data_IF_206064714741
#
_entry.id   IF_206064714741
#
_cell.length_a   1.000
_cell.length_b   1.000
_cell.length_c   1.000
_cell.angle_alpha   90.00
_cell.angle_beta   90.00
_cell.angle_gamma   90.00
#
_symmetry.space_group_name_H-M   'P 1'
#
loop_
_entity.id
_entity.type
_entity.pdbx_description
1 polymer ?
#
# COMPACT_ATOMS: atom_id res chain seq x y z
N UNK A 1 60.90 -14.10 27.36
CA UNK A 1 59.90 -13.38 27.57
C UNK A 1 58.43 -13.43 26.58
N UNK A 2 57.32 -13.35 26.97
CA UNK A 2 56.37 -13.72 26.45
C UNK A 2 55.93 -12.12 26.12
N UNK A 3 56.14 -11.58 24.50
CA UNK A 3 55.82 -10.51 24.07
C UNK A 3 54.02 -10.29 24.32
N UNK A 4 53.40 -9.24 25.11
CA UNK A 4 52.31 -9.35 25.16
C UNK A 4 51.71 -8.50 24.32
N UNK A 5 50.75 -9.57 23.03
CA UNK A 5 49.73 -9.30 22.30
C UNK A 5 48.83 -8.01 22.08
N UNK A 6 48.89 -7.28 21.16
CA UNK A 6 47.80 -6.10 21.30
C UNK A 6 46.94 -6.06 20.44
N UNK A 7 45.40 -5.63 21.41
CA UNK A 7 43.97 -5.60 20.75
C UNK A 7 43.88 -4.47 19.68
N UNK A 8 43.58 -5.15 18.26
CA UNK A 8 43.78 -3.45 17.47
C UNK A 8 42.19 -3.16 17.78
N UNK A 9 41.63 -1.64 17.43
CA UNK A 9 40.47 -1.09 17.01
C UNK A 9 40.83 -0.64 16.37
N UNK A 10 39.18 -0.87 15.86
CA UNK A 10 38.73 -0.71 14.27
C UNK A 10 38.30 1.02 14.14
N UNK A 11 38.34 1.50 13.57
CA UNK A 11 37.56 3.09 12.34
C UNK A 11 37.04 2.47 11.75
N UNK A 12 35.78 2.19 11.80
CA UNK A 12 34.54 2.20 10.70
C UNK A 12 33.65 3.19 10.47
N UNK A 13 34.49 4.06 9.00
CA UNK A 13 33.50 4.98 8.59
C UNK A 13 31.98 4.92 8.35
N UNK A 14 31.38 5.80 8.95
CA UNK A 14 29.87 5.56 8.33
C UNK A 14 29.24 6.00 7.39
N UNK A 15 28.54 4.87 7.23
CA UNK A 15 27.92 4.85 5.86
C UNK A 15 26.46 5.46 5.83
N UNK A 16 26.12 6.85 5.02
CA UNK A 16 24.89 7.37 5.19
C UNK A 16 23.49 6.68 4.39
N UNK A 17 22.10 6.53 4.73
CA UNK A 17 21.46 6.16 4.33
C UNK A 17 21.12 6.07 2.79
N UNK A 18 20.73 5.03 2.39
CA UNK A 18 20.90 5.22 0.69
C UNK A 18 19.73 4.76 0.22
N UNK A 19 19.60 4.93 -0.85
CA UNK A 19 17.47 4.51 -1.81
C UNK A 19 18.12 3.47 -2.51
N UNK A 20 17.05 2.57 -2.69
CA UNK A 20 16.78 1.36 -3.34
C UNK A 20 16.41 1.73 -4.88
N UNK A 21 16.90 3.11 -5.70
CA UNK A 21 16.59 3.83 -6.94
C UNK A 21 17.96 2.98 -8.01
N UNK A 22 17.55 1.91 -9.14
CA UNK A 22 18.58 1.46 -9.67
C UNK A 22 19.27 0.19 -8.79
N UNK A 23 18.69 -0.52 -8.29
CA UNK A 23 19.03 -1.68 -7.94
C UNK A 23 19.11 -2.91 -8.83
N UNK A 24 19.91 -3.44 -8.66
CA UNK A 24 21.32 -3.38 -8.23
C UNK A 24 22.08 -2.52 -8.37
N UNK A 25 22.85 -1.68 -7.27
CA UNK A 25 23.93 -1.01 -7.64
C UNK A 25 24.63 -1.03 -6.30
N UNK A 26 26.24 -0.85 -6.51
CA UNK A 26 27.22 -0.40 -5.87
C UNK A 26 27.86 1.25 -5.37
N UNK A 27 27.63 0.96 -3.93
CA UNK A 27 28.16 2.12 -3.46
C UNK A 27 29.54 2.44 -3.03
N UNK A 28 30.37 2.98 -2.89
CA UNK A 28 31.44 3.50 -2.25
C UNK A 28 31.29 3.29 -1.04
N UNK A 29 32.59 2.19 -0.56
CA UNK A 29 33.10 2.64 0.82
C UNK A 29 34.33 2.94 0.80
N UNK A 30 34.34 3.30 2.54
CA UNK A 30 36.34 4.21 2.75
C UNK A 30 36.74 2.60 3.37
N UNK A 31 38.07 2.23 3.12
CA UNK A 31 38.46 0.68 3.57
C UNK A 31 38.71 0.90 5.02
N UNK A 32 38.50 -0.31 5.37
CA UNK A 32 38.95 -0.09 6.53
C UNK A 32 40.63 -0.88 6.87
N UNK A 33 41.20 -0.39 7.57
CA UNK A 33 42.96 -0.84 8.14
C UNK A 33 42.82 -1.60 9.23
N UNK A 34 43.60 -2.67 9.74
CA UNK A 34 44.41 -3.26 10.85
C UNK A 34 45.76 -3.27 10.77
N UNK A 35 46.13 -2.52 11.73
CA UNK A 35 47.79 -2.79 11.17
C UNK A 35 48.31 -2.73 9.91
N UNK A 36 47.91 -1.86 8.71
CA UNK A 36 48.16 -1.77 7.82
C UNK A 36 47.64 -3.44 6.57
N UNK A 37 46.65 -3.87 7.21
CA UNK A 37 45.99 -5.29 6.48
C UNK A 37 44.41 -4.63 6.02
N UNK A 38 43.88 -4.84 4.93
CA UNK A 38 42.72 -4.55 4.43
C UNK A 38 41.36 -5.43 5.06
N UNK A 39 40.71 -4.53 5.77
CA UNK A 39 39.55 -5.52 6.49
C UNK A 39 38.92 -5.32 5.74
N UNK A 40 37.64 -6.44 5.28
CA UNK A 40 36.54 -6.96 4.44
C UNK A 40 35.31 -7.20 5.05
N UNK A 41 34.29 -6.16 5.36
CA UNK A 41 33.35 -7.16 6.36
C UNK A 41 32.14 -8.23 5.79
N UNK A 42 31.92 -9.33 6.49
CA UNK A 42 31.06 -9.98 6.36
C UNK A 42 29.64 -9.08 6.34
N UNK A 43 28.57 -9.60 5.51
CA UNK A 43 26.96 -9.19 5.02
C UNK A 43 26.43 -9.74 6.31
N UNK A 44 25.50 -9.56 7.39
CA UNK A 44 24.72 -9.70 8.08
C UNK A 44 23.31 -9.99 7.39
N UNK A 45 22.67 -9.37 6.48
CA UNK A 45 22.29 -9.30 5.45
C UNK A 45 21.85 -8.91 4.37
N UNK A 46 22.67 -10.11 3.44
CA UNK A 46 22.86 -10.85 2.15
C UNK A 46 22.00 -10.50 1.28
N UNK A 47 21.15 -10.26 1.54
CA UNK A 47 19.47 -10.58 0.48
C UNK A 47 19.50 -8.47 0.56
N UNK A 48 19.90 -7.72 0.95
CA UNK A 48 19.63 -6.79 1.57
C UNK A 48 21.39 -6.28 0.43
N UNK A 49 22.25 -6.49 1.26
CA UNK A 49 23.17 -5.74 0.50
C UNK A 49 24.42 -6.83 0.77
N UNK A 50 25.44 -6.78 -0.29
CA UNK A 50 27.18 -7.63 -0.12
C UNK A 50 28.19 -6.94 -0.19
N UNK A 51 28.95 -6.95 0.78
CA UNK A 51 30.43 -5.83 0.77
C UNK A 51 30.80 -6.40 -0.36
N UNK A 52 31.95 -5.60 -1.50
CA UNK A 52 32.49 -6.07 -2.25
C UNK A 52 34.01 -5.62 -1.62
N UNK A 53 35.27 -5.39 -2.42
CA UNK A 53 36.43 -5.16 -2.13
C UNK A 53 36.73 -3.62 -1.81
N UNK A 54 35.89 -2.81 -2.72
CA UNK A 54 36.09 -1.38 -2.46
C UNK A 54 34.63 -0.86 -2.33
N UNK A 55 33.82 -1.60 -2.01
CA UNK A 55 32.19 -1.10 -1.62
C UNK A 55 31.23 -1.47 -1.11
N UNK A 56 30.05 -1.62 -1.24
CA UNK A 56 28.66 -2.56 -1.04
C UNK A 56 27.74 -2.51 -2.20
N UNK A 57 27.46 -3.36 -2.73
CA UNK A 57 26.61 -3.75 -3.58
C UNK A 57 24.92 -4.44 -2.76
N UNK A 58 24.41 -2.95 -3.09
CA UNK A 58 22.66 -3.52 -2.65
C UNK A 58 21.85 -4.14 -3.68
N UNK A 59 21.22 -4.52 -3.23
CA UNK A 59 19.89 -5.45 -3.47
C UNK A 59 18.52 -5.01 -2.95
N UNK A 60 17.93 -4.57 -2.09
CA UNK A 60 16.88 -4.30 -2.13
C UNK A 60 17.08 -3.38 -0.85
N UNK A 61 15.72 -2.63 -0.71
CA UNK A 61 15.31 -2.07 0.37
C UNK A 61 15.66 -2.46 1.98
N UNK A 62 15.38 -2.12 3.16
CA UNK A 62 15.91 -2.71 4.48
C UNK A 62 17.57 -2.46 5.41
N UNK A 63 17.25 -2.98 5.94
CA UNK A 63 18.52 -2.39 6.71
C UNK A 63 20.11 -3.36 6.18
N UNK A 64 20.78 -2.59 5.96
CA UNK A 64 22.29 -3.52 5.73
C UNK A 64 22.91 -3.15 6.49
N UNK A 65 23.61 -4.67 7.13
CA UNK A 65 24.28 -4.80 8.65
C UNK A 65 25.27 -5.26 7.90
N UNK A 66 26.37 -4.73 8.28
CA UNK A 66 27.92 -5.31 8.19
C UNK A 66 28.64 -5.52 9.24
N UNK A 67 29.25 -6.71 8.99
CA UNK A 67 29.82 -6.77 10.54
C UNK A 67 31.42 -6.79 10.53
N UNK A 68 32.39 -6.43 10.93
CA UNK A 68 33.67 -6.00 10.79
C UNK A 68 34.25 -7.10 12.32
N UNK A 69 35.69 -7.93 11.97
CA UNK A 69 36.20 -8.19 12.97
C UNK A 69 37.46 -8.80 12.05
N UNK A 70 38.60 -8.85 12.90
CA UNK A 70 39.67 -9.24 12.52
C UNK A 70 39.73 -10.50 13.69
N UNK A 71 40.57 -11.83 13.02
CA UNK A 71 41.43 -12.51 13.45
C UNK A 71 42.47 -12.63 14.73
N UNK A 72 42.96 -13.16 15.78
CA UNK A 72 44.30 -13.45 16.04
C UNK A 72 45.23 -13.63 15.19
N UNK A 73 46.53 -13.69 15.67
CA UNK A 73 47.58 -13.55 14.69
C UNK A 73 48.76 -14.20 15.73
N UNK A 74 49.85 -14.34 15.52
CA UNK A 74 51.06 -14.04 17.00
C UNK A 74 51.61 -12.91 16.90
N UNK A 75 50.95 -12.61 16.59
CA UNK A 75 51.44 -10.35 17.18
C UNK A 75 50.09 -9.86 17.95
N UNK A 76 49.17 -10.23 16.64
CA UNK A 76 47.98 -8.92 17.11
C UNK A 76 46.50 -10.78 18.17
N UNK A 77 45.97 -10.30 19.08
CA UNK A 77 44.91 -10.32 19.57
C UNK A 77 43.55 -10.61 18.49
N UNK A 78 42.69 -11.09 18.25
CA UNK A 78 41.22 -10.62 17.76
C UNK A 78 40.91 -9.06 17.90
N UNK A 79 40.31 -8.68 16.74
CA UNK A 79 39.82 -7.68 17.28
C UNK A 79 38.16 -7.80 18.03
N UNK A 80 37.53 -6.50 18.73
CA UNK A 80 36.18 -6.72 19.03
C UNK A 80 35.57 -6.77 17.78
N UNK A 81 34.12 -7.36 17.44
CA UNK A 81 33.26 -7.45 16.67
C UNK A 81 32.41 -5.81 16.70
N UNK A 82 32.49 -5.63 15.24
CA UNK A 82 31.91 -4.06 15.08
C UNK A 82 30.62 -4.31 13.87
N UNK A 83 29.19 -4.29 14.30
CA UNK A 83 28.71 -3.93 13.34
C UNK A 83 28.56 -2.65 13.26
N UNK A 84 28.27 -2.64 11.36
CA UNK A 84 27.69 -1.37 11.36
C UNK A 84 26.73 -1.57 10.27
N UNK A 85 25.25 -0.65 10.67
CA UNK A 85 24.05 -0.50 10.00
C UNK A 85 23.69 0.93 9.22
N UNK A 86 23.46 0.75 8.66
CA UNK A 86 22.82 1.75 7.51
C UNK A 86 21.18 1.34 6.61
N UNK A 87 20.72 2.44 6.79
CA UNK A 87 19.41 1.64 6.00
C UNK A 87 19.31 1.97 4.53
N UNK A 88 18.46 1.13 3.57
CA UNK A 88 18.17 1.21 2.02
C UNK A 88 16.70 1.51 2.00
N UNK A 89 16.35 2.52 1.79
CA UNK A 89 15.20 3.21 1.66
C UNK A 89 14.57 2.93 0.60
N UNK A 90 13.56 2.19 0.43
CA UNK A 90 12.46 1.73 -0.91
C UNK A 90 11.78 2.95 -1.79
N UNK A 91 12.08 3.02 -2.68
CA UNK A 91 11.54 3.95 -3.26
C UNK A 91 9.95 4.23 -3.24
N UNK A 92 9.78 5.55 -3.31
CA UNK A 92 8.23 5.87 -2.79
C UNK A 92 7.41 5.52 -4.37
N UNK A 93 5.80 5.11 -4.26
CA UNK A 93 5.35 4.74 -5.41
C UNK A 93 4.00 5.83 -5.47
N UNK A 94 2.74 5.91 -6.28
CA UNK A 94 1.80 6.67 -6.30
C UNK A 94 1.19 5.45 -6.80
N UNK A 95 -0.35 5.77 -6.56
CA UNK A 95 -1.69 4.88 -6.92
C UNK A 95 -2.61 5.76 -7.31
N UNK A 96 -2.98 6.05 -8.49
CA UNK A 96 -4.25 6.70 -9.50
C UNK A 96 -5.40 5.94 -9.47
N UNK A 97 -6.16 6.34 -8.67
CA UNK A 97 -7.89 5.66 -8.00
C UNK A 97 -8.57 6.53 -8.18
N UNK A 98 -9.72 6.41 -8.75
CA UNK A 98 -10.91 7.07 -8.33
C UNK A 98 -12.64 6.27 -8.64
N UNK A 99 -13.60 6.80 -8.04
CA UNK A 99 -14.70 5.96 -8.25
C UNK A 99 -16.03 7.42 -8.60
N UNK A 100 -16.72 7.54 -9.23
CA UNK A 100 -17.70 8.00 -9.90
C UNK A 100 -18.53 8.64 -8.23
N UNK A 101 -18.88 10.19 -7.93
CA UNK A 101 -19.29 10.70 -6.87
C UNK A 101 -20.76 10.06 -6.79
N UNK A 102 -21.00 9.09 -7.56
CA UNK A 102 -22.75 8.55 -6.73
C UNK A 102 -22.98 7.59 -7.79
N UNK A 103 -23.60 6.26 -7.55
CA UNK A 103 -23.78 4.91 -8.57
C UNK A 103 -25.53 5.03 -7.82
N UNK A 104 -25.69 4.29 -8.80
CA UNK A 104 -27.37 3.51 -8.63
C UNK A 104 -27.16 2.37 -8.15
N UNK A 105 -27.48 2.09 -7.00
CA UNK A 105 -27.89 0.40 -6.65
C UNK A 105 -28.55 -0.59 -7.85
N UNK A 106 -29.23 0.27 -8.28
CA UNK A 106 -30.01 -0.72 -9.81
C UNK A 106 -28.56 -1.15 -10.79
N UNK A 107 -27.49 -0.39 -10.55
CA UNK A 107 -26.48 -0.60 -11.39
C UNK A 107 -25.83 -2.04 -11.27
N UNK A 108 -26.65 -2.46 -9.94
CA UNK A 108 -25.18 -3.67 -9.32
C UNK A 108 -23.71 -3.99 -9.49
N UNK A 109 -23.13 -3.48 -10.17
CA UNK A 109 -21.73 -3.73 -10.32
C UNK A 109 -20.84 -2.45 -10.57
N UNK A 110 -19.50 -2.05 -10.42
CA UNK A 110 -19.28 -1.32 -11.31
C UNK A 110 -17.78 -1.80 -11.24
N UNK A 111 -17.11 -1.80 -12.34
CA UNK A 111 -15.38 -2.02 -12.69
C UNK A 111 -14.97 -1.32 -11.58
N UNK A 112 -13.72 -1.91 -11.42
CA UNK A 112 -12.52 -1.27 -10.24
C UNK A 112 -11.69 -1.38 -11.66
N UNK A 113 -11.00 0.37 -11.31
CA UNK A 113 -9.50 0.29 -12.09
C UNK A 113 -8.33 1.21 -11.32
N UNK A 114 -7.44 0.88 -11.73
CA UNK A 114 -6.51 2.09 -11.00
C UNK A 114 -5.40 1.44 -11.45
N UNK A 115 -3.95 2.09 -11.20
CA UNK A 115 -2.63 2.45 -12.17
C UNK A 115 -1.58 2.45 -10.94
N UNK A 116 -0.90 2.17 -10.87
CA UNK A 116 0.11 2.21 -9.73
C UNK A 116 1.54 2.93 -10.60
N UNK A 117 2.32 4.28 -9.91
CA UNK A 117 3.33 3.97 -10.66
C UNK A 117 4.85 3.19 -10.57
N UNK A 118 4.44 2.40 -10.00
CA UNK A 118 5.65 0.91 -9.58
C UNK A 118 4.89 -0.35 -10.54
N UNK A 119 4.11 0.00 -11.83
CA UNK A 119 3.42 -0.96 -12.09
C UNK A 119 3.09 -2.21 -10.90
N UNK A 120 2.26 -3.56 -11.64
CA UNK A 120 2.63 -4.57 -11.06
C UNK A 120 0.67 -4.68 -10.30
N UNK A 121 0.43 -5.95 -10.08
CA UNK A 121 -0.69 -6.50 -9.30
C UNK A 121 -1.40 -5.40 -8.26
N UNK A 122 -2.71 -4.97 -8.55
CA UNK A 122 -3.71 -4.07 -7.46
C UNK A 122 -4.40 -5.24 -6.60
N UNK A 123 -4.48 -5.08 -5.64
CA UNK A 123 -6.11 -5.64 -4.58
C UNK A 123 -7.11 -4.37 -4.20
N UNK A 124 -8.04 -5.09 -4.24
CA UNK A 124 -9.27 -3.86 -4.08
C UNK A 124 -9.68 -4.57 -2.77
N UNK A 125 -10.16 -3.66 -1.74
CA UNK A 125 -10.65 -4.41 -0.39
C UNK A 125 -12.04 -2.85 0.05
N UNK A 126 -12.92 -3.51 0.74
CA UNK A 126 -13.76 -2.18 1.23
C UNK A 126 -14.00 -2.69 2.51
N UNK A 127 -14.15 -1.47 3.40
CA UNK A 127 -14.94 -1.54 4.72
C UNK A 127 -16.01 -1.40 4.91
N UNK A 128 -16.84 -0.79 3.61
CA UNK A 128 -18.41 -0.97 3.52
C UNK A 128 -19.19 -1.96 3.45
N UNK A 129 -18.63 -3.14 4.15
CA UNK A 129 -19.17 -4.36 3.58
C UNK A 129 -21.12 -4.68 3.90
N UNK A 130 -21.48 -3.68 4.33
CA UNK A 130 -23.24 -3.72 4.50
C UNK A 130 -23.46 -2.94 3.22
N UNK A 131 -22.48 -1.80 2.39
CA UNK A 131 -23.49 -1.20 1.31
C UNK A 131 -23.35 -1.96 0.30
N UNK A 132 -21.48 -2.75 0.12
CA UNK A 132 -20.81 -2.56 -0.88
C UNK A 132 -19.75 -4.07 -0.73
N UNK A 133 -19.53 -4.81 -1.66
CA UNK A 133 -18.81 -5.71 -1.37
C UNK A 133 -17.78 -5.58 -2.90
N UNK A 134 -15.97 -6.15 -2.83
CA UNK A 134 -15.13 -6.39 -3.74
C UNK A 134 -15.19 -7.53 -4.36
N UNK A 135 -14.97 -7.81 -5.40
CA UNK A 135 -14.59 -9.21 -5.89
C UNK A 135 -13.60 -9.13 -6.93
N UNK A 136 -12.61 -9.36 -6.92
CA UNK A 136 -11.15 -9.14 -7.83
C UNK A 136 -11.50 -7.86 -8.36
N UNK A 137 -11.33 -6.89 -9.12
CA UNK A 137 -11.67 -6.05 -9.44
C UNK A 137 -13.50 -5.67 -10.32
N UNK A 138 -14.37 -6.64 -9.73
CA UNK A 138 -15.68 -5.89 -9.64
C UNK A 138 -15.56 -5.33 -7.94
N UNK A 139 -16.46 -4.20 -8.12
CA UNK A 139 -17.53 -3.58 -6.65
C UNK A 139 -18.94 -3.83 -7.29
N UNK A 140 -19.45 -4.79 -6.29
CA UNK A 140 -20.58 -5.04 -6.18
C UNK A 140 -21.89 -3.66 -5.14
N UNK A 141 -22.41 -3.56 -5.71
CA UNK A 141 -23.62 -1.99 -4.98
C UNK A 141 -24.54 -2.86 -4.72
N UNK A 142 -24.77 -3.49 -2.88
CA UNK A 142 -25.72 -4.21 -2.27
C UNK A 142 -26.86 -3.27 -2.04
N UNK A 143 -26.77 -2.41 -1.03
CA UNK A 143 -27.48 -1.04 -0.35
C UNK A 143 -26.96 0.57 -0.69
N UNK A 144 -27.79 1.32 -0.74
CA UNK A 144 -27.52 3.04 -0.59
C UNK A 144 -27.10 3.22 0.67
N UNK A 145 -25.93 4.27 0.70
CA UNK A 145 -25.15 4.73 1.32
C UNK A 145 -23.83 4.79 0.96
N UNK A 146 -22.58 5.15 1.66
CA UNK A 146 -21.07 5.57 0.96
C UNK A 146 -20.60 4.17 1.17
N UNK A 147 -20.13 4.04 0.13
CA UNK A 147 -19.18 2.60 -0.10
C UNK A 147 -17.51 3.42 0.07
N UNK A 148 -16.48 2.64 0.01
CA UNK A 148 -15.35 3.10 0.05
C UNK A 148 -14.29 1.82 -0.08
N UNK A 149 -13.58 2.20 -0.99
CA UNK A 149 -12.86 1.27 -1.72
C UNK A 149 -11.37 1.48 -1.41
N UNK A 150 -10.59 0.75 -1.09
CA UNK A 150 -8.89 1.12 -0.83
C UNK A 150 -8.20 0.21 -2.10
N UNK A 151 -7.67 0.62 -3.08
CA UNK A 151 -6.81 -0.22 -3.89
C UNK A 151 -5.39 -0.38 -3.03
N UNK A 152 -4.85 -1.12 -3.03
CA UNK A 152 -3.36 -1.71 -2.30
C UNK A 152 -2.40 -2.26 -3.05
N UNK A 153 -1.29 -1.94 -3.11
CA UNK A 153 -0.01 -2.42 -3.32
C UNK A 153 1.30 -2.85 -2.53
N UNK A 154 1.92 -4.18 -2.85
CA UNK A 154 2.16 -4.73 -1.59
C UNK A 154 3.50 -3.89 -1.29
N UNK A 155 4.13 -3.56 -2.56
CA UNK A 155 5.37 -2.89 -3.31
C UNK A 155 6.15 -4.38 -3.40
N UNK A 156 7.85 -3.76 -3.76
CA UNK A 156 8.60 -4.73 -4.40
C UNK A 156 9.69 -4.53 -3.33
N UNK A 157 10.98 -5.53 -3.44
CA UNK A 157 12.33 -5.33 -3.10
C UNK A 157 12.88 -3.53 -2.86
N UNK A 158 12.51 -3.52 -4.06
CA UNK A 158 13.04 -2.10 -4.64
C UNK A 158 11.77 -0.91 -4.65
N UNK A 159 10.46 -0.89 -4.15
CA UNK A 159 9.51 -0.19 -3.81
C UNK A 159 8.46 -0.21 -2.74
N UNK A 160 8.37 0.64 -2.17
CA UNK A 160 7.59 0.86 -1.06
C UNK A 160 6.09 0.42 -1.19
N UNK A 161 5.45 -0.47 -0.15
CA UNK A 161 3.89 -0.64 -0.45
C UNK A 161 3.01 0.69 -0.48
N UNK A 162 2.16 1.03 -1.13
CA UNK A 162 0.97 1.92 -1.55
C UNK A 162 -0.30 1.43 -1.34
N UNK A 163 -1.36 2.36 -0.72
CA UNK A 163 -2.48 2.40 -1.32
C UNK A 163 -2.87 3.66 -1.07
N UNK A 164 -4.03 3.63 -1.98
CA UNK A 164 -5.27 4.53 -2.39
C UNK A 164 -6.94 4.46 -1.96
N UNK A 165 -7.50 5.51 -1.76
CA UNK A 165 -8.90 5.25 -1.16
C UNK A 165 -9.78 5.83 -1.69
N UNK A 166 -10.83 5.14 -2.61
CA UNK A 166 -12.06 6.11 -3.13
C UNK A 166 -13.19 5.83 -2.84
N UNK A 167 -14.15 6.86 -2.97
CA UNK A 167 -15.49 6.84 -2.21
C UNK A 167 -16.66 7.16 -3.45
N UNK A 168 -17.66 6.09 -3.27
CA UNK A 168 -18.81 6.51 -4.09
C UNK A 168 -20.35 6.72 -3.34
N UNK A 169 -21.01 7.30 -3.87
CA UNK A 169 -22.37 7.26 -2.87
C UNK A 169 -23.48 5.96 -3.54
N UNK A 170 -23.84 5.44 -2.87
CA UNK A 170 -24.83 4.37 -3.94
C UNK A 170 -25.81 5.04 -3.53
N UNK A 171 -26.44 5.04 -4.34
CA UNK A 171 -28.25 6.28 -3.92
C UNK A 171 -29.17 4.80 -4.45
N UNK A 172 -29.91 4.34 -3.56
CA UNK A 172 -31.06 3.79 -3.71
C UNK A 172 -31.96 4.22 -5.19
N UNK A 173 -32.84 3.25 -5.66
CA UNK A 173 -33.69 3.76 -6.68
C UNK A 173 -34.51 4.64 -6.28
N UNK A 174 -34.88 6.20 -7.24
CA UNK A 174 -36.03 6.56 -6.88
C UNK A 174 -37.24 6.30 -6.94
N UNK A 175 -37.81 5.81 -5.49
CA UNK A 175 -39.25 5.25 -5.38
C UNK A 175 -39.84 6.51 -5.79
N UNK A 176 -41.07 6.07 -7.73
CA UNK A 176 -41.36 6.72 -7.84
C UNK A 176 -42.57 7.60 -6.77
N UNK A 177 -42.89 9.02 -7.25
CA UNK A 177 -43.47 10.07 -6.16
C UNK A 177 -44.89 9.85 -6.23
N UNK A 178 -44.84 8.93 -4.85
CA UNK A 178 -46.94 8.77 -4.77
C UNK A 178 -47.71 10.14 -5.30
N UNK A 179 -48.55 10.23 -6.31
CA UNK A 179 -49.67 10.81 -6.52
C UNK A 179 -50.50 10.59 -5.53
N UNK A 180 -51.40 11.75 -5.42
CA UNK A 180 -52.85 11.91 -4.70
C UNK A 180 -53.65 12.10 -5.72
N UNK A 181 -54.53 11.26 -6.09
CA UNK A 181 -56.02 11.28 -6.77
C UNK A 181 -57.35 11.59 -6.33
N UNK A 182 -58.12 12.90 -6.49
CA UNK A 182 -59.59 12.88 -6.03
C UNK A 182 -60.35 12.44 -6.54
N UNK A 183 -61.35 11.43 -5.76
CA UNK A 183 -62.12 10.82 -6.82
C UNK A 183 -63.80 10.70 -6.17
N UNK A 184 -64.43 11.16 -7.17
CA UNK A 184 -65.41 11.51 -7.26
C UNK A 184 -67.26 10.85 -7.10
N UNK A 185 -67.82 10.44 -6.20
CA UNK A 185 -69.14 9.82 -6.59
C UNK A 185 -70.39 10.35 -6.10
N UNK A 186 -71.37 10.80 -6.80
CA UNK A 186 -72.14 11.66 -6.47
C UNK A 186 -71.84 13.17 -5.52
N UNK A 187 -71.93 12.74 -4.21
CA UNK A 187 -71.64 14.10 -3.59
C UNK A 187 -70.08 13.97 -2.42
N UNK A 188 -69.99 12.29 -2.55
CA UNK A 188 -69.01 11.90 -2.19
C UNK A 188 -67.82 11.58 -3.03
N UNK A 189 -66.39 12.55 -2.14
CA UNK A 189 -64.88 12.17 -2.17
C UNK A 189 -63.96 12.09 -1.65
N UNK A 190 -63.53 10.79 -2.39
CA UNK A 190 -62.33 9.64 -2.05
C UNK A 190 -61.00 10.36 -2.62
N UNK A 191 -60.38 10.31 -1.60
CA UNK A 191 -58.61 10.87 -2.11
C UNK A 191 -58.03 9.10 -2.11
N UNK A 192 -57.60 9.01 -3.15
CA UNK A 192 -56.62 7.67 -3.24
C UNK A 192 -55.21 8.31 -3.58
N UNK A 193 -53.85 7.73 -2.72
CA UNK A 193 -52.49 7.78 -3.46
C UNK A 193 -51.87 6.54 -3.55
N UNK A 194 -51.01 6.39 -4.20
CA UNK A 194 -50.72 5.49 -5.40
C UNK A 194 -49.53 6.02 -6.00
N UNK A 195 -48.68 5.13 -6.56
CA UNK A 195 -47.76 5.47 -8.14
C UNK A 195 -48.58 5.61 -9.18
N UNK A 196 -49.11 4.88 -9.20
CA UNK A 196 -50.33 5.09 -10.45
C UNK A 196 -51.40 5.18 -9.58
N UNK A 197 -52.19 6.07 -9.41
CA UNK A 197 -53.50 5.97 -8.50
C UNK A 197 -54.63 6.02 -9.75
N UNK A 198 -55.78 5.08 -9.24
CA UNK A 198 -57.33 4.85 -9.97
C UNK A 198 -57.73 4.59 -9.01
N UNK A 199 -59.04 5.12 -9.97
CA UNK A 199 -60.08 5.33 -9.02
C UNK A 199 -60.98 4.25 -8.84
N UNK A 200 -61.40 4.20 -7.49
CA UNK A 200 -62.40 2.83 -6.94
C UNK A 200 -63.83 2.57 -7.85
N UNK A 201 -64.09 1.35 -8.32
CA UNK A 201 -65.38 0.97 -9.31
C UNK A 201 -66.58 2.41 -8.51
N UNK A 202 -66.98 2.94 -9.72
CA UNK A 202 -68.04 3.31 -9.68
C UNK A 202 -67.45 5.50 -9.02
N UNK A 203 -66.20 5.48 -9.07
CA UNK A 203 -66.38 6.96 -8.60
C UNK A 203 -65.43 7.40 -9.99
N UNK A 204 -65.14 8.35 -10.41
CA UNK A 204 -64.28 9.14 -11.39
C UNK A 204 -63.53 10.21 -10.72
N UNK A 205 -62.62 10.25 -11.65
CA UNK A 205 -61.70 11.21 -11.26
C UNK A 205 -61.85 12.48 -11.13
N UNK A 206 -62.05 13.29 -9.93
CA UNK A 206 -62.46 14.85 -9.91
C UNK A 206 -61.89 15.52 -10.82
N UNK A 207 -62.05 16.37 -11.98
CA UNK A 207 -61.24 17.05 -12.71
C UNK A 207 -61.31 18.57 -11.75
#
# INVERSE_FOLDING_TARGET
MTQARIKPELSIPKIATQTSDGLPKTISRESVYSYGNLISPKSLTPNVCIPTSTGVTLYSGGICELQYSTDATLTYLASDVYVQKFEVTRSAQSISFSLPASSSVSTKTLPLSATASGGGALVFTTTSAGNCSVTGTTLNLLKSGNCSVTATQAGTATLAPVSATATTMIVGTAQPAKKTIACIKGKTTKKVTGTNPKCPAGYKLKK
#
